data_IF_756897481261
#
_entry.id   IF_756897481261
#
_cell.length_a   1.000
_cell.length_b   1.000
_cell.length_c   1.000
_cell.angle_alpha   90.00
_cell.angle_beta   90.00
_cell.angle_gamma   90.00
#
_symmetry.space_group_name_H-M   'P 1'
#
loop_
_entity.id
_entity.type
_entity.pdbx_description
1 polymer ?
#
# COMPACT_ATOMS: atom_id res chain seq x y z
N UNK A 1 -19.34 11.35 -14.04
CA UNK A 1 -19.01 10.92 -13.35
C UNK A 1 -17.56 10.55 -13.73
N UNK A 2 -18.38 10.61 -13.89
CA UNK A 2 -17.42 10.01 -13.46
C UNK A 2 -16.78 10.43 -12.83
N UNK A 3 -16.65 10.58 -12.24
CA UNK A 3 -15.58 10.41 -11.94
C UNK A 3 -15.01 9.57 -10.83
N UNK A 4 -15.72 9.20 -10.40
CA UNK A 4 -15.37 8.88 -9.80
C UNK A 4 -14.97 7.52 -10.40
N UNK A 5 -15.11 7.38 -11.30
CA UNK A 5 -14.60 6.33 -11.37
C UNK A 5 -13.15 6.10 -11.17
N UNK A 6 -13.01 7.10 -11.41
CA UNK A 6 -11.26 7.30 -11.29
C UNK A 6 -10.77 6.78 -9.75
N UNK A 7 -11.77 7.01 -9.18
CA UNK A 7 -11.09 6.61 -8.12
C UNK A 7 -10.97 4.88 -7.88
N UNK A 8 -11.81 4.67 -8.81
CA UNK A 8 -11.90 3.41 -8.75
C UNK A 8 -10.55 2.53 -9.21
N UNK A 9 -9.36 3.48 -9.83
CA UNK A 9 -8.32 3.26 -9.90
C UNK A 9 -7.84 2.24 -8.90
N UNK A 10 -7.32 3.37 -8.06
CA UNK A 10 -7.04 3.00 -6.38
C UNK A 10 -7.94 2.55 -5.73
N UNK A 11 -9.27 2.53 -5.88
CA UNK A 11 -9.94 1.78 -4.83
C UNK A 11 -9.53 1.48 -3.25
N UNK A 12 -8.71 2.78 -2.77
CA UNK A 12 -8.31 2.88 -1.59
C UNK A 12 -9.02 4.42 -1.04
N UNK A 13 -9.97 4.18 0.50
CA UNK A 13 -10.69 5.31 0.59
C UNK A 13 -9.12 6.51 1.63
N UNK A 14 -9.33 7.76 1.77
CA UNK A 14 -8.66 8.51 2.87
C UNK A 14 -8.67 7.85 3.69
N UNK A 15 -7.98 7.95 4.72
CA UNK A 15 -7.95 7.44 6.08
C UNK A 15 -7.96 8.60 7.19
N UNK A 16 -8.52 8.94 7.82
CA UNK A 16 -8.89 10.02 8.87
C UNK A 16 -7.34 10.34 9.65
N UNK A 17 -6.76 9.03 10.08
CA UNK A 17 -5.75 8.83 10.80
C UNK A 17 -4.71 8.98 10.51
N UNK A 18 -4.55 8.99 8.93
CA UNK A 18 -2.94 9.01 8.71
C UNK A 18 -3.07 10.23 8.11
N UNK A 19 -1.71 11.27 7.81
CA UNK A 19 -1.58 12.52 6.99
C UNK A 19 -1.09 12.07 5.73
N UNK A 20 -1.73 11.97 4.87
CA UNK A 20 -0.46 11.11 3.01
C UNK A 20 0.57 12.76 3.16
N UNK A 21 1.20 13.59 3.80
CA UNK A 21 2.37 14.42 2.88
C UNK A 21 3.01 13.67 4.39
N UNK A 22 2.59 13.15 5.54
CA UNK A 22 3.92 12.52 6.32
C UNK A 22 4.57 11.44 5.69
N UNK A 23 4.05 10.45 4.98
CA UNK A 23 4.83 9.49 4.42
C UNK A 23 5.73 9.57 3.20
N UNK A 24 5.12 11.18 2.49
CA UNK A 24 5.79 11.88 1.36
C UNK A 24 7.45 12.45 2.00
N UNK A 25 6.72 13.40 3.16
CA UNK A 25 8.15 13.70 4.06
C UNK A 25 9.32 12.52 4.46
N UNK A 26 9.01 11.52 4.92
CA UNK A 26 9.45 10.21 5.58
C UNK A 26 10.30 9.80 4.26
N UNK A 27 9.62 9.05 3.15
CA UNK A 27 9.99 8.28 2.23
C UNK A 27 10.45 9.31 1.16
N UNK A 28 9.93 9.95 0.70
CA UNK A 28 10.41 10.63 -0.32
C UNK A 28 8.83 10.53 -1.62
N UNK A 29 9.73 11.06 -2.65
CA UNK A 29 8.29 10.61 -3.57
C UNK A 29 8.32 9.49 -4.13
N UNK A 30 7.97 8.17 -3.73
CA UNK A 30 8.56 6.92 -3.75
C UNK A 30 7.32 6.38 -4.42
N UNK A 31 7.19 5.32 -4.61
CA UNK A 31 5.58 4.51 -4.81
C UNK A 31 5.45 3.99 -3.40
N UNK A 32 3.66 4.05 -3.31
CA UNK A 32 3.01 3.88 -2.51
C UNK A 32 2.41 2.32 -2.29
N UNK A 33 2.02 1.45 -1.75
CA UNK A 33 0.88 0.08 -2.08
C UNK A 33 -0.42 0.83 -1.75
N UNK A 34 -0.02 1.68 -0.43
CA UNK A 34 -1.26 2.53 -0.80
C UNK A 34 -1.32 4.19 -1.19
N UNK A 35 -1.23 4.69 -2.37
CA UNK A 35 -0.82 6.14 -2.50
C UNK A 35 -1.78 6.98 -2.21
N UNK A 36 -3.27 6.34 -1.94
CA UNK A 36 -3.73 7.68 -1.26
C UNK A 36 -3.36 8.02 -0.18
N UNK A 37 -2.91 7.37 1.10
CA UNK A 37 -2.55 7.27 2.25
C UNK A 37 -0.87 7.48 2.35
N UNK A 38 -0.33 7.13 1.06
CA UNK A 38 0.94 7.32 1.58
C UNK A 38 1.35 6.25 2.47
N UNK A 39 0.77 4.98 2.56
CA UNK A 39 1.53 4.20 3.21
C UNK A 39 2.01 2.70 2.55
N UNK A 40 3.09 2.26 3.26
CA UNK A 40 3.67 1.14 2.52
C UNK A 40 4.46 1.60 1.42
N UNK A 41 5.96 2.00 1.29
CA UNK A 41 6.20 2.50 0.15
C UNK A 41 6.72 1.06 0.05
N UNK A 42 7.25 1.10 -1.38
CA UNK A 42 7.77 0.05 -1.88
C UNK A 42 8.60 0.16 -3.62
N UNK A 43 9.40 1.03 -2.66
CA UNK A 43 10.63 1.55 -3.91
C UNK A 43 11.73 0.79 -3.64
N UNK A 44 11.76 -0.48 -2.84
CA UNK A 44 13.10 -1.07 -2.92
C UNK A 44 13.09 -2.58 -1.64
N UNK A 45 13.88 -3.15 -2.26
CA UNK A 45 13.73 -4.45 -1.39
C UNK A 45 12.94 -4.51 -0.11
N UNK A 46 13.72 -3.98 0.73
CA UNK A 46 13.37 -3.45 2.39
C UNK A 46 11.95 -2.96 2.59
N UNK A 47 11.40 -2.28 1.75
CA UNK A 47 10.61 -1.73 1.76
C UNK A 47 9.41 -2.36 1.65
N UNK A 48 9.69 -3.54 0.75
CA UNK A 48 9.04 -4.25 0.19
C UNK A 48 8.33 -5.40 1.36
N UNK A 49 9.28 -5.75 1.66
CA UNK A 49 10.14 -6.88 2.94
C UNK A 49 8.72 -6.62 3.94
N UNK A 50 8.88 -4.60 4.60
CA UNK A 50 8.36 -4.21 5.54
C UNK A 50 6.81 -4.50 5.39
N UNK A 51 6.93 -3.77 3.93
CA UNK A 51 4.97 -3.42 3.64
C UNK A 51 4.91 -4.98 3.76
N UNK A 52 4.66 -6.05 2.91
CA UNK A 52 4.00 -7.37 3.15
C UNK A 52 3.99 -7.60 4.86
N UNK A 53 5.10 -7.77 5.42
CA UNK A 53 4.86 -7.91 7.09
C UNK A 53 3.77 -7.35 7.67
N UNK A 54 3.64 -6.22 7.30
CA UNK A 54 2.83 -5.17 7.93
C UNK A 54 1.40 -4.78 7.32
N UNK A 55 0.84 -5.30 6.72
CA UNK A 55 -0.60 -5.55 5.66
C UNK A 55 -0.71 -6.54 6.01
N UNK A 56 0.04 -7.79 6.55
CA UNK A 56 -0.34 -9.40 7.04
C UNK A 56 -0.72 -8.88 8.81
N UNK A 57 -0.43 -7.77 9.32
CA UNK A 57 -0.34 -7.58 10.59
C UNK A 57 -2.13 -7.42 10.85
N UNK A 58 -2.28 -8.57 11.42
CA UNK A 58 -4.34 -7.76 11.68
C UNK A 58 -4.86 -6.33 12.23
N UNK A 59 -3.93 -5.91 12.95
CA UNK A 59 -4.17 -4.77 13.59
C UNK A 59 -4.35 -3.31 12.49
N UNK A 60 -2.99 -3.58 11.08
CA UNK A 60 -2.65 -3.14 10.10
C UNK A 60 -3.88 -3.13 9.51
N UNK A 61 -4.22 -4.65 8.80
CA UNK A 61 -5.53 -4.95 8.21
C UNK A 61 -6.73 -4.31 8.06
N UNK A 62 -6.83 -3.95 9.86
CA UNK A 62 -8.33 -3.68 10.22
C UNK A 62 -8.88 -2.35 10.05
N UNK A 63 -7.66 -1.64 9.38
CA UNK A 63 -7.66 0.10 9.31
C UNK A 63 -8.17 -0.13 7.44
N UNK A 64 -8.31 -0.95 6.83
CA UNK A 64 -8.81 -0.75 5.74
C UNK A 64 -9.73 -2.08 5.67
N UNK A 65 -10.67 -2.02 4.38
CA UNK A 65 -11.67 -2.79 4.40
C UNK A 65 -11.03 -4.04 3.72
N UNK A 66 -11.76 -5.17 2.89
CA UNK A 66 -11.29 -6.21 2.08
C UNK A 66 -10.62 -6.00 1.26
N UNK A 67 -11.18 -5.21 0.61
CA UNK A 67 -10.82 -5.10 -0.93
C UNK A 67 -9.91 -4.33 -1.23
N UNK A 68 -9.45 -3.29 -0.06
CA UNK A 68 -8.32 -2.76 -0.15
C UNK A 68 -7.42 -3.21 0.25
N UNK A 69 -7.39 -4.41 1.07
CA UNK A 69 -6.65 -4.93 1.36
C UNK A 69 -5.87 -5.59 0.63
N UNK A 70 -6.88 -6.10 -0.42
CA UNK A 70 -6.92 -7.00 -1.60
C UNK A 70 -5.72 -6.17 -2.39
N UNK A 71 -5.84 -5.04 -2.65
CA UNK A 71 -5.74 -3.93 -3.76
C UNK A 71 -3.79 -4.07 -3.27
N UNK A 72 -4.04 -3.49 -2.26
CA UNK A 72 -2.68 -3.26 -0.97
C UNK A 72 -1.65 -4.32 -1.81
N UNK A 73 -1.91 -5.62 -0.91
CA UNK A 73 -1.47 -6.92 -1.38
C UNK A 73 -0.84 -7.00 -2.73
N UNK A 74 -1.76 -7.33 -3.62
CA UNK A 74 -1.63 -7.04 -4.78
C UNK A 74 -0.65 -6.28 -5.36
N UNK A 75 -0.25 -4.96 -5.32
CA UNK A 75 0.73 -3.76 -5.34
C UNK A 75 1.94 -4.21 -4.55
N UNK A 76 1.86 -4.94 -3.11
CA UNK A 76 3.11 -4.98 -2.84
C UNK A 76 3.73 -6.65 -3.69
N UNK A 77 2.77 -7.69 -4.28
CA UNK A 77 3.59 -8.63 -4.49
C UNK A 77 4.15 -8.37 -6.11
N UNK A 78 3.52 -7.37 -6.85
CA UNK A 78 3.54 -7.14 -7.89
C UNK A 78 5.43 -6.20 -7.43
N UNK A 79 5.33 -5.76 -6.82
CA UNK A 79 6.88 -4.94 -6.41
C UNK A 79 7.77 -6.08 -6.10
N UNK A 80 7.20 -7.06 -5.30
CA UNK A 80 8.09 -8.21 -4.77
C UNK A 80 8.92 -8.81 -5.68
N UNK A 81 8.15 -9.06 -7.27
CA UNK A 81 8.37 -9.26 -8.20
C UNK A 81 9.19 -8.88 -8.98
N UNK A 82 8.82 -7.34 -9.00
CA UNK A 82 10.12 -6.60 -9.50
C UNK A 82 11.48 -6.10 -8.77
N UNK A 83 11.44 -6.52 -7.96
CA UNK A 83 12.28 -6.37 -6.94
C UNK A 83 12.81 -7.31 -6.68
N UNK A 84 12.60 -8.56 -6.67
CA UNK A 84 13.21 -10.22 -6.63
C UNK A 84 13.37 -10.59 -5.16
N UNK A 85 12.02 -9.66 -4.69
CA UNK A 85 12.17 -10.13 -2.98
C UNK A 85 11.03 -11.42 -3.15
N UNK A 86 11.22 -12.55 -2.30
CA UNK A 86 10.75 -13.84 -2.03
C UNK A 86 9.84 -12.99 -0.38
N UNK A 87 8.32 -13.40 -0.68
CA UNK A 87 7.67 -13.16 0.06
C UNK A 87 6.43 -14.44 0.34
N UNK A 88 5.92 -14.76 1.72
CA UNK A 88 5.64 -15.73 2.07
C UNK A 88 4.15 -15.90 1.76
N UNK A 89 3.10 -16.29 0.63
CA UNK A 89 1.35 -16.13 0.81
C UNK A 89 1.15 -17.56 1.63
N UNK A 90 0.50 -16.70 2.71
CA UNK A 90 -0.12 -18.03 3.90
C UNK A 90 -1.36 -18.39 2.99
#
# INVERSE_FOLDING_TARGET
MTSHEKQKSSQIDRRDDVRPNEGEHKYGDVEFADPVNNKYPIDTPEHVRAAWSYINHKDNAAKYDADEVRTIKSRIKRAAKKHDVEIEEA
#
